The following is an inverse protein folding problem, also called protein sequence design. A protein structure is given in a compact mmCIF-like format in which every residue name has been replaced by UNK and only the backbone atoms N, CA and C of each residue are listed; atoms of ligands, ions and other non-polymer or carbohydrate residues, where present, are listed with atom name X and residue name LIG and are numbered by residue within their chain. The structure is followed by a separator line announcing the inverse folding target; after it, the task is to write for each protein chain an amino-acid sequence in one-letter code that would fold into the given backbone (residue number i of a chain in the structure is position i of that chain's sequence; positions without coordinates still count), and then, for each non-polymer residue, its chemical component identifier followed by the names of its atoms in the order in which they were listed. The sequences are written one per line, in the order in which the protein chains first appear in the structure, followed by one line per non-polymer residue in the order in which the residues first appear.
data_IF_479932322268
#
_entry.id   IF_479932322268
#
_cell.length_a   1.000
_cell.length_b   1.000
_cell.length_c   1.000
_cell.angle_alpha   90.00
_cell.angle_beta   90.00
_cell.angle_gamma   90.00
#
_symmetry.space_group_name_H-M   'P 1'
#
loop_
_entity.id
_entity.type
_entity.pdbx_description
1 polymer ?
#
# COMPACT_ATOMS: atom_id res chain seq x y z
N UNK A 1 42.05 -7.53 -80.44
CA UNK A 1 41.60 -9.17 -79.49
C UNK A 1 42.01 -9.32 -78.40
N UNK A 2 40.64 -8.75 -77.83
CA UNK A 2 40.63 -8.48 -76.10
C UNK A 2 39.92 -9.82 -75.27
N UNK A 3 40.31 -10.28 -74.30
CA UNK A 3 39.72 -11.65 -73.53
C UNK A 3 38.68 -11.24 -72.42
N UNK A 4 37.80 -11.71 -72.47
CA UNK A 4 36.87 -11.17 -71.20
C UNK A 4 37.33 -11.52 -70.06
N UNK A 5 37.46 -11.12 -68.84
CA UNK A 5 37.93 -11.66 -67.41
C UNK A 5 36.64 -11.88 -66.80
N UNK A 6 36.57 -13.43 -65.95
CA UNK A 6 35.26 -13.94 -65.50
C UNK A 6 35.23 -12.90 -63.84
N UNK A 7 33.77 -13.23 -64.03
CA UNK A 7 32.76 -12.00 -62.68
C UNK A 7 33.01 -13.36 -61.22
N UNK A 8 33.68 -13.45 -60.29
CA UNK A 8 33.29 -13.69 -59.10
C UNK A 8 32.01 -13.41 -58.44
N UNK A 9 31.50 -14.58 -58.35
CA UNK A 9 30.09 -14.90 -57.44
C UNK A 9 30.37 -14.94 -56.26
N UNK A 10 29.77 -13.63 -55.37
CA UNK A 10 30.03 -14.08 -53.89
C UNK A 10 28.84 -14.46 -53.18
N UNK A 11 29.59 -14.76 -52.27
CA UNK A 11 28.63 -16.04 -51.62
C UNK A 11 27.68 -14.83 -50.34
N UNK A 12 26.42 -15.19 -50.56
CA UNK A 12 25.50 -14.20 -49.60
C UNK A 12 25.70 -15.28 -48.32
N UNK A 13 26.00 -14.96 -47.30
CA UNK A 13 26.10 -15.65 -45.88
C UNK A 13 24.96 -15.48 -45.33
N UNK A 14 24.26 -16.39 -44.90
CA UNK A 14 22.75 -16.15 -44.66
C UNK A 14 23.02 -16.33 -42.92
N UNK A 15 23.43 -15.45 -42.10
CA UNK A 15 23.53 -14.92 -40.62
C UNK A 15 22.28 -15.49 -40.30
N UNK A 16 22.32 -16.60 -39.64
CA UNK A 16 21.01 -17.44 -39.16
C UNK A 16 21.04 -16.65 -37.65
N UNK A 17 20.39 -15.44 -37.28
CA UNK A 17 20.17 -15.06 -35.79
C UNK A 17 19.03 -16.09 -35.30
N UNK A 18 19.76 -16.59 -34.17
CA UNK A 18 19.20 -17.57 -33.14
C UNK A 18 18.33 -16.62 -32.08
N UNK A 19 17.09 -16.39 -31.92
CA UNK A 19 16.60 -15.51 -31.50
C UNK A 19 16.57 -16.10 -30.25
N UNK A 20 17.36 -15.89 -29.40
CA UNK A 20 17.03 -16.83 -27.75
C UNK A 20 15.89 -15.90 -27.39
N UNK A 21 15.09 -16.37 -27.16
CA UNK A 21 14.08 -16.27 -26.33
C UNK A 21 13.75 -16.39 -24.71
N UNK A 22 14.02 -14.87 -24.65
CA UNK A 22 14.39 -15.20 -22.97
C UNK A 22 13.03 -15.26 -22.33
N UNK A 23 12.66 -16.56 -22.01
CA UNK A 23 11.34 -16.99 -21.25
C UNK A 23 11.90 -15.95 -20.08
N UNK A 24 10.88 -14.49 -19.58
CA UNK A 24 10.99 -14.04 -18.55
C UNK A 24 9.68 -14.45 -17.54
N UNK A 25 9.92 -15.53 -16.97
CA UNK A 25 9.27 -16.48 -15.78
C UNK A 25 8.31 -15.16 -15.42
N UNK A 26 6.97 -15.47 -15.66
CA UNK A 26 5.81 -14.87 -15.38
C UNK A 26 5.68 -14.58 -13.57
N UNK A 27 5.99 -13.44 -13.28
CA UNK A 27 5.66 -13.25 -11.96
C UNK A 27 3.98 -13.49 -11.77
N UNK A 28 3.51 -14.11 -10.35
CA UNK A 28 2.33 -14.56 -10.11
C UNK A 28 1.46 -12.86 -10.12
N UNK A 29 0.66 -12.68 -11.37
CA UNK A 29 -0.24 -11.86 -11.36
C UNK A 29 -1.54 -11.87 -10.80
N UNK A 30 -1.52 -11.29 -9.50
CA UNK A 30 -2.81 -11.46 -8.56
C UNK A 30 -3.72 -10.29 -8.42
N UNK A 31 -5.08 -10.08 -9.25
CA UNK A 31 -6.25 -9.46 -9.06
C UNK A 31 -6.65 -9.84 -7.50
N UNK A 32 -7.09 -8.39 -6.68
CA UNK A 32 -7.45 -8.45 -6.04
C UNK A 32 -8.60 -7.65 -5.60
N UNK A 33 -10.08 -7.76 -5.21
CA UNK A 33 -10.60 -6.75 -5.00
C UNK A 33 -12.34 -7.34 -4.05
N UNK A 34 -12.80 -6.43 -3.00
CA UNK A 34 -12.49 -5.41 -3.03
C UNK A 34 -10.39 -4.56 -2.21
N UNK A 35 -10.20 -3.66 -2.62
CA UNK A 35 -9.28 -3.64 -1.81
C UNK A 35 -8.62 -2.97 -0.26
N UNK A 36 -9.96 -2.57 0.03
CA UNK A 36 -10.63 -2.10 1.54
C UNK A 36 -11.93 -3.49 1.95
N UNK A 37 -11.95 -3.53 2.93
CA UNK A 37 -12.81 -4.27 3.52
C UNK A 37 -13.81 -3.34 4.62
N UNK A 38 -15.20 -3.36 4.52
CA UNK A 38 -15.40 -2.64 5.65
C UNK A 38 -17.10 -4.00 6.13
N UNK A 39 -16.46 -4.11 7.74
CA UNK A 39 -17.35 -5.13 8.43
C UNK A 39 -18.47 -3.45 9.13
N UNK A 40 -20.16 -4.06 9.24
CA UNK A 40 -20.38 -3.27 10.35
C UNK A 40 -21.85 -4.70 10.78
N UNK A 41 -22.49 -3.82 11.83
CA UNK A 41 -23.40 -4.77 12.93
C UNK A 41 -24.19 -5.61 11.54
N UNK A 42 -24.85 -5.08 10.41
CA UNK A 42 -25.79 -5.38 9.99
C UNK A 42 -24.85 -6.50 8.77
N UNK A 43 -23.82 -6.29 8.37
CA UNK A 43 -22.45 -6.97 7.43
C UNK A 43 -21.66 -7.40 7.93
N UNK A 44 -21.66 -8.44 8.85
CA UNK A 44 -20.82 -8.98 9.37
C UNK A 44 -19.63 -10.13 8.74
N UNK A 45 -19.87 -10.24 7.40
CA UNK A 45 -18.90 -10.61 6.57
C UNK A 45 -18.84 -10.28 4.99
N UNK A 46 -17.70 -10.11 3.83
CA UNK A 46 -17.50 -9.39 3.00
C UNK A 46 -17.01 -10.41 2.14
N UNK A 47 -17.10 -10.66 0.32
CA UNK A 47 -16.42 -11.48 0.11
C UNK A 47 -15.34 -10.28 -0.40
N UNK A 48 -14.21 -11.29 -0.47
CA UNK A 48 -12.74 -10.91 -1.27
C UNK A 48 -12.53 -11.67 -2.72
N UNK A 49 -12.35 -11.14 -3.77
CA UNK A 49 -12.35 -12.01 -4.87
C UNK A 49 -10.97 -11.53 -5.36
N UNK A 50 -10.28 -13.13 -5.43
CA UNK A 50 -8.58 -12.94 -5.99
C UNK A 50 -8.79 -14.07 -7.38
N UNK A 51 -8.77 -13.12 -8.47
CA UNK A 51 -8.53 -13.25 -9.84
C UNK A 51 -6.85 -13.96 -9.69
N UNK A 52 -6.54 -14.83 -10.55
CA UNK A 52 -5.03 -15.20 -11.42
C UNK A 52 -5.11 -14.64 -12.75
N UNK A 53 -4.18 -13.54 -13.24
CA UNK A 53 -4.29 -12.93 -14.35
C UNK A 53 -3.03 -13.75 -14.47
N UNK A 54 -2.16 -14.33 -14.17
CA UNK A 54 -0.85 -15.19 -15.21
C UNK A 54 -1.60 -16.68 -15.20
N UNK A 55 -0.11 -17.13 -15.99
CA UNK A 55 -0.32 -18.54 -16.81
C UNK A 55 0.22 -19.57 -16.12
N UNK A 56 0.12 -19.40 -14.79
CA UNK A 56 0.45 -20.23 -13.60
C UNK A 56 -0.48 -20.37 -12.62
N UNK A 57 -0.58 -21.97 -11.85
CA UNK A 57 -1.33 -22.14 -10.82
C UNK A 57 -0.55 -21.29 -9.87
N UNK A 58 -1.36 -19.90 -8.97
CA UNK A 58 -0.85 -19.76 -7.81
C UNK A 58 -1.41 -20.54 -6.57
N UNK A 59 -0.88 -21.02 -5.41
CA UNK A 59 -0.95 -21.21 -4.18
C UNK A 59 -1.24 -19.36 -3.16
N UNK A 60 -2.02 -19.40 -2.75
CA UNK A 60 -2.38 -18.28 -1.72
C UNK A 60 -3.00 -18.79 -0.28
N UNK A 61 -2.39 -18.35 0.32
CA UNK A 61 -2.20 -18.54 1.92
C UNK A 61 -2.65 -17.15 2.50
N UNK A 62 -4.13 -16.90 3.32
CA UNK A 62 -4.54 -15.86 3.80
C UNK A 62 -3.73 -15.92 4.97
N UNK A 63 -3.57 -14.73 5.77
CA UNK A 63 -3.86 -14.29 6.93
C UNK A 63 -4.37 -13.08 7.92
N UNK A 64 -5.06 -13.25 8.59
CA UNK A 64 -5.37 -11.84 9.02
C UNK A 64 -4.64 -11.74 10.67
N UNK A 65 -4.57 -10.05 10.80
CA UNK A 65 -3.83 -9.82 12.09
C UNK A 65 -4.67 -8.55 12.73
N UNK A 66 -4.63 -8.02 13.55
CA UNK A 66 -5.08 -6.97 13.89
C UNK A 66 -4.63 -5.82 14.05
N UNK A 67 -4.85 -4.98 13.80
CA UNK A 67 -3.85 -3.99 13.00
C UNK A 67 -3.67 -2.59 14.25
N UNK A 68 -2.82 -1.85 14.91
CA UNK A 68 -2.53 -0.68 15.81
C UNK A 68 -1.15 -0.07 15.14
N UNK A 69 -0.89 0.92 16.09
CA UNK A 69 -0.11 2.05 15.70
C UNK A 69 0.43 2.30 16.91
N UNK A 70 2.08 2.38 17.29
CA UNK A 70 2.47 2.92 18.31
C UNK A 70 3.86 3.52 17.87
N UNK A 71 4.38 4.64 18.30
CA UNK A 71 5.14 5.25 17.76
C UNK A 71 5.12 5.90 16.52
N UNK A 72 3.95 6.15 15.98
CA UNK A 72 3.90 6.44 14.62
C UNK A 72 3.98 5.35 13.55
N UNK A 73 4.30 3.78 13.58
CA UNK A 73 4.28 2.79 13.07
C UNK A 73 3.00 1.88 13.13
N UNK A 74 3.09 1.32 12.44
CA UNK A 74 1.92 0.72 11.97
C UNK A 74 2.24 -1.14 12.92
N UNK A 75 1.45 -1.65 14.00
CA UNK A 75 1.85 -2.81 14.80
C UNK A 75 0.51 -3.68 13.98
N UNK A 76 1.03 -4.66 13.81
CA UNK A 76 0.20 -6.51 13.41
C UNK A 76 0.36 -7.08 14.76
N UNK A 77 -0.63 -7.98 15.34
CA UNK A 77 -0.66 -8.67 16.00
C UNK A 77 -1.66 -10.36 15.91
N UNK A 78 -1.09 -10.87 16.37
CA UNK A 78 -2.28 -12.52 16.02
C UNK A 78 -3.78 -11.98 16.55
N UNK A 79 -4.72 -12.54 16.02
CA UNK A 79 -5.91 -12.29 15.92
C UNK A 79 -7.10 -13.43 15.50
N UNK A 80 -8.01 -14.01 16.74
CA UNK A 80 -8.91 -14.48 15.81
C UNK A 80 -10.51 -14.29 15.93
N UNK A 81 -10.20 -12.75 16.32
CA UNK A 81 -11.54 -11.84 15.98
C UNK A 81 -12.21 -11.65 14.49
N UNK A 82 -11.79 -11.87 13.73
CA UNK A 82 -11.50 -11.78 12.45
C UNK A 82 -11.06 -12.91 11.56
N UNK A 83 -11.91 -13.85 11.22
CA UNK A 83 -11.29 -14.96 9.78
C UNK A 83 -11.48 -14.65 8.35
N UNK A 84 -10.49 -15.55 7.19
CA UNK A 84 -10.64 -15.04 5.89
C UNK A 84 -10.76 -16.99 6.36
N UNK A 85 -11.75 -17.17 5.02
CA UNK A 85 -12.09 -18.47 4.70
C UNK A 85 -12.29 -18.90 3.14
N UNK A 86 -11.58 -19.68 2.29
CA UNK A 86 -10.56 -20.64 2.97
C UNK A 86 -9.05 -19.83 3.25
N UNK A 87 -8.38 -20.70 4.30
CA UNK A 87 -7.04 -20.06 4.78
C UNK A 87 -5.68 -20.13 3.31
N UNK A 88 -6.01 -20.94 3.10
CA UNK A 88 -5.07 -21.88 1.55
C UNK A 88 -6.16 -21.95 1.11
N UNK A 89 -5.78 -21.46 -0.27
CA UNK A 89 -6.32 -22.24 -1.92
C UNK A 89 -5.48 -21.91 -2.47
N UNK A 90 -5.69 -22.43 -4.50
CA UNK A 90 -5.05 -22.24 -5.08
C UNK A 90 -5.72 -21.57 -6.40
N UNK A 91 -5.12 -20.70 -6.75
CA UNK A 91 -6.25 -20.37 -8.33
C UNK A 91 -5.67 -20.57 -9.56
N UNK A 92 -6.06 -21.32 -10.23
CA UNK A 92 -5.72 -21.49 -11.39
C UNK A 92 -5.82 -20.31 -12.73
N UNK A 93 -4.60 -20.95 -13.38
CA UNK A 93 -4.76 -19.51 -14.64
C UNK A 93 -6.39 -18.82 -15.27
N UNK A 94 -6.16 -17.63 -15.16
CA UNK A 94 -7.65 -17.20 -15.64
C UNK A 94 -8.88 -17.26 -14.68
N UNK A 95 -8.35 -18.00 -13.49
CA UNK A 95 -9.69 -18.41 -12.77
C UNK A 95 -9.80 -17.12 -11.74
N UNK A 96 -11.03 -17.22 -10.56
CA UNK A 96 -11.25 -16.69 -9.52
C UNK A 96 -11.62 -17.53 -8.49
N UNK A 97 -11.23 -17.03 -7.72
CA UNK A 97 -11.40 -17.55 -5.68
C UNK A 97 -11.85 -16.52 -5.04
N UNK A 98 -13.22 -16.61 -3.90
CA UNK A 98 -13.61 -15.95 -3.26
C UNK A 98 -13.14 -16.41 -2.09
N UNK A 99 -12.38 -15.46 -0.96
CA UNK A 99 -12.22 -15.91 0.68
C UNK A 99 -13.38 -14.90 0.91
N UNK A 100 -13.65 -15.56 1.98
CA UNK A 100 -14.98 -14.73 2.53
C UNK A 100 -14.24 -14.32 4.60
N UNK A 101 -14.29 -13.47 4.44
CA UNK A 101 -13.99 -12.19 5.43
C UNK A 101 -15.13 -12.02 6.36
N UNK A 102 -14.86 -12.20 7.94
CA UNK A 102 -16.01 -12.55 8.72
C UNK A 102 -15.66 -12.00 10.04
N UNK A 103 -16.10 -11.37 10.60
CA UNK A 103 -16.23 -10.60 12.30
C UNK A 103 -16.48 -12.08 13.08
N UNK A 104 -16.04 -12.38 14.01
CA UNK A 104 -16.40 -13.50 14.89
C UNK A 104 -17.00 -12.97 16.66
N UNK A 105 -16.98 -11.10 16.76
CA UNK A 105 -17.03 -10.76 17.64
C UNK A 105 -17.83 -9.59 17.55
N UNK A 106 -19.14 -9.26 18.47
CA UNK A 106 -19.37 -7.75 18.01
C UNK A 106 -19.02 -6.57 18.21
N UNK A 107 -18.99 -5.89 16.56
CA UNK A 107 -18.67 -4.75 17.17
C UNK A 107 -18.75 -4.02 18.03
N UNK A 108 -16.88 -2.66 18.12
CA UNK A 108 -17.23 -2.09 19.33
C UNK A 108 -18.24 -1.16 19.43
N UNK A 109 -18.45 -0.61 20.69
CA UNK A 109 -19.47 0.80 20.84
C UNK A 109 -19.17 1.95 20.50
N UNK A 110 -17.82 2.34 20.76
CA UNK A 110 -17.78 3.50 20.33
C UNK A 110 -16.47 3.65 19.03
N UNK A 111 -15.88 2.76 18.74
CA UNK A 111 -15.10 2.92 18.15
C UNK A 111 -14.51 1.89 17.18
N UNK A 112 -14.03 2.72 16.21
CA UNK A 112 -13.77 1.65 14.91
C UNK A 112 -12.58 0.48 15.24
N UNK A 113 -12.99 -0.36 14.52
CA UNK A 113 -11.82 -1.41 15.13
C UNK A 113 -10.57 -1.75 13.11
N UNK A 114 -9.77 -2.22 13.54
CA UNK A 114 -8.52 -1.93 12.60
C UNK A 114 -8.33 -3.57 12.86
N UNK A 115 -8.01 -3.89 11.32
CA UNK A 115 -7.17 -5.60 10.91
C UNK A 115 -6.75 -5.18 9.48
N UNK A 116 -5.70 -6.12 9.47
CA UNK A 116 -5.16 -5.96 8.41
C UNK A 116 -5.11 -7.77 7.31
N UNK A 117 -5.47 -7.76 6.21
CA UNK A 117 -5.58 -9.87 6.02
C UNK A 117 -4.34 -9.62 4.76
N UNK A 118 -3.65 -10.46 4.99
CA UNK A 118 -2.68 -10.55 4.11
C UNK A 118 -2.78 -11.47 3.30
N UNK A 119 -3.32 -11.62 1.97
CA UNK A 119 -2.56 -12.75 0.64
C UNK A 119 -1.31 -12.68 0.74
N UNK A 120 -0.81 -14.35 0.88
CA UNK A 120 1.03 -14.37 0.10
C UNK A 120 0.82 -15.75 -1.00
N UNK A 121 1.50 -15.14 -1.52
CA UNK A 121 1.92 -16.28 -2.24
C UNK A 121 3.00 -17.27 -2.09
N UNK A 122 2.46 -18.94 -2.00
CA UNK A 122 3.70 -19.73 -1.35
C UNK A 122 3.85 -19.84 -2.86
N UNK A 123 5.71 -19.74 -2.89
CA UNK A 123 6.06 -20.35 -3.91
C UNK A 123 6.22 -21.59 -3.87
N UNK A 124 5.98 -22.65 -5.40
CA UNK A 124 6.51 -24.05 -5.28
C UNK A 124 7.98 -24.47 -5.34
N UNK A 125 8.54 -25.73 -5.44
CA UNK A 125 9.45 -25.45 -5.25
C UNK A 125 10.44 -25.20 -6.41
N UNK A 126 11.70 -24.54 -6.19
CA UNK A 126 12.58 -24.02 -7.06
C UNK A 126 12.77 -25.31 -8.10
N UNK A 127 12.46 -24.84 -10.05
CA UNK A 127 13.00 -26.13 -10.78
C UNK A 127 14.52 -26.59 -10.47
N UNK A 128 14.63 -28.00 -10.65
CA UNK A 128 16.05 -28.09 -11.01
C UNK A 128 16.92 -27.19 -11.76
N UNK A 129 18.16 -26.93 -11.55
CA UNK A 129 19.29 -25.66 -12.15
C UNK A 129 18.52 -24.67 -12.25
N UNK A 130 17.89 -24.27 -11.44
CA UNK A 130 16.86 -22.83 -11.23
C UNK A 130 18.31 -21.93 -10.68
N UNK A 131 18.97 -20.87 -11.33
CA UNK A 131 20.01 -19.67 -10.67
C UNK A 131 19.22 -18.67 -10.90
N UNK A 132 18.59 -17.78 -9.69
CA UNK A 132 17.53 -16.67 -9.79
C UNK A 132 17.10 -16.44 -8.45
N UNK A 133 16.38 -15.43 -8.46
CA UNK A 133 15.61 -14.61 -7.44
C UNK A 133 14.44 -15.29 -7.62
N UNK A 134 14.02 -16.02 -6.81
CA UNK A 134 12.52 -16.47 -6.84
C UNK A 134 11.56 -15.58 -5.75
N UNK A 135 10.46 -14.51 -6.65
CA UNK A 135 9.66 -13.55 -5.33
C UNK A 135 8.49 -14.03 -5.20
N UNK A 136 8.45 -14.07 -4.23
CA UNK A 136 6.49 -14.28 -3.71
C UNK A 136 5.78 -13.18 -3.36
N UNK A 137 4.38 -12.80 -3.95
CA UNK A 137 4.04 -11.79 -3.85
C UNK A 137 3.33 -11.88 -2.32
N UNK A 138 2.98 -10.83 -1.82
CA UNK A 138 2.47 -10.17 -0.20
C UNK A 138 1.69 -8.90 -0.89
N UNK A 139 -0.35 -9.16 -0.79
CA UNK A 139 -1.03 -8.02 -0.89
C UNK A 139 -1.37 -7.94 0.49
N UNK A 140 -1.46 -6.71 1.46
CA UNK A 140 -2.02 -6.05 2.23
C UNK A 140 -3.45 -5.26 1.81
N UNK A 141 -4.79 -6.23 2.31
CA UNK A 141 -5.72 -5.28 2.70
C UNK A 141 -6.25 -5.07 3.78
N UNK A 142 -6.60 -3.70 3.89
CA UNK A 142 -7.08 -3.32 5.55
C UNK A 142 -8.84 -3.67 5.67
N UNK A 143 -8.71 -3.85 6.59
CA UNK A 143 -10.09 -4.51 7.18
C UNK A 143 -10.78 -3.80 8.18
N UNK A 144 -11.84 -2.38 8.51
CA UNK A 144 -12.56 -1.89 9.39
C UNK A 144 -13.70 -2.14 9.74
N UNK A 145 -13.92 -2.24 10.88
CA UNK A 145 -15.08 -2.66 11.65
C UNK A 145 -16.15 -1.41 11.91
N UNK A 146 -16.93 -0.94 11.66
CA UNK A 146 -17.53 0.26 12.26
C UNK A 146 -18.25 -0.46 13.32
N UNK A 147 -17.87 0.87 14.38
CA UNK A 147 -19.03 0.61 15.69
C UNK A 147 -20.37 1.18 15.57
N UNK A 148 -20.79 0.29 16.57
CA UNK A 148 -22.27 0.57 16.77
C UNK A 148 -23.06 1.65 16.33
N UNK A 149 -22.12 2.75 17.35
CA UNK A 149 -22.84 4.30 16.82
C UNK A 149 -21.76 4.96 15.93
N UNK A 150 -22.34 5.67 15.42
CA UNK A 150 -21.66 6.44 14.16
C UNK A 150 -20.50 7.34 14.97
N UNK A 151 -19.87 7.13 14.28
CA UNK A 151 -18.12 7.79 15.04
C UNK A 151 -17.78 9.30 14.40
N UNK A 152 -17.67 10.29 14.81
CA UNK A 152 -16.70 11.60 14.35
C UNK A 152 -15.42 11.08 14.11
N UNK A 153 -14.99 12.23 12.49
CA UNK A 153 -13.29 12.37 12.42
C UNK A 153 -13.00 13.72 13.37
N UNK A 154 -12.15 13.64 14.33
CA UNK A 154 -11.70 14.36 14.69
C UNK A 154 -9.97 14.05 14.89
N UNK A 155 -9.32 15.40 13.67
CA UNK A 155 -8.08 15.25 13.89
C UNK A 155 -7.26 16.39 14.72
N UNK A 156 -6.16 16.08 15.16
CA UNK A 156 -5.21 16.68 15.92
C UNK A 156 -3.89 16.84 15.26
N UNK A 157 -3.29 18.28 15.23
CA UNK A 157 -2.02 18.54 14.34
C UNK A 157 -1.24 19.20 14.89
N UNK A 158 0.07 18.47 15.12
CA UNK A 158 1.02 19.12 15.85
C UNK A 158 2.07 18.97 14.34
N UNK A 159 4.12 19.54 15.25
CA UNK A 159 4.64 19.69 14.49
C UNK A 159 5.85 20.50 14.96
N UNK A 160 7.43 19.81 14.74
CA UNK A 160 8.24 20.88 15.03
C UNK A 160 9.44 20.83 14.30
N UNK A 161 10.75 21.28 14.39
CA UNK A 161 11.55 21.45 13.87
C UNK A 161 12.76 20.43 14.27
N UNK A 162 13.27 19.51 13.58
CA UNK A 162 14.24 18.70 13.40
C UNK A 162 15.69 19.45 13.15
N UNK A 163 16.80 18.84 14.07
CA UNK A 163 18.61 19.48 13.43
C UNK A 163 18.42 18.88 12.20
N UNK A 164 18.89 20.13 11.42
CA UNK A 164 19.19 19.70 10.01
C UNK A 164 17.92 20.55 8.98
N UNK A 165 17.05 20.99 9.77
CA UNK A 165 15.81 21.59 8.64
C UNK A 165 14.46 20.66 8.43
N UNK A 166 14.81 19.54 8.84
CA UNK A 166 13.50 18.45 8.64
C UNK A 166 12.51 19.06 9.32
N UNK A 167 11.30 18.86 8.93
CA UNK A 167 9.92 18.68 10.06
C UNK A 167 9.44 17.56 10.28
N UNK A 168 9.48 17.46 11.43
CA UNK A 168 8.34 15.96 12.12
C UNK A 168 6.81 16.62 12.11
N UNK A 169 6.21 16.05 11.36
CA UNK A 169 4.45 16.24 11.68
C UNK A 169 3.87 15.39 12.02
N UNK A 170 3.11 15.45 13.04
CA UNK A 170 2.20 14.87 13.72
C UNK A 170 0.68 14.86 13.24
N UNK A 171 0.23 13.58 13.46
CA UNK A 171 -1.49 14.04 13.07
C UNK A 171 -2.14 12.64 14.02
N UNK A 172 -2.44 13.71 15.68
CA UNK A 172 -3.29 12.80 16.36
C UNK A 172 -4.97 12.45 15.93
N UNK A 173 -5.34 11.50 15.80
CA UNK A 173 -6.79 10.89 15.30
C UNK A 173 -7.34 10.74 17.07
N UNK A 174 -8.25 11.69 17.38
CA UNK A 174 -8.97 11.63 18.44
C UNK A 174 -10.07 11.36 18.29
N UNK A 175 -10.39 11.03 17.10
CA UNK A 175 -11.69 10.26 16.78
C UNK A 175 -11.91 9.26 17.20
N UNK A 176 -13.18 8.55 16.60
CA UNK A 176 -13.59 6.80 16.94
C UNK A 176 -13.80 6.19 15.35
N UNK A 177 -13.17 6.92 14.19
CA UNK A 177 -13.14 6.67 12.72
C UNK A 177 -11.56 7.19 12.26
N UNK A 178 -11.20 5.73 11.06
CA UNK A 178 -9.69 5.92 10.93
C UNK A 178 -9.58 7.16 9.54
N UNK A 179 -8.70 7.65 9.34
CA UNK A 179 -8.23 8.96 8.23
C UNK A 179 -7.13 8.06 6.97
N UNK A 180 -7.30 7.92 6.53
CA UNK A 180 -6.66 7.57 5.53
C UNK A 180 -5.77 9.46 4.57
N UNK A 181 -4.65 9.49 4.93
CA UNK A 181 -3.95 10.51 4.64
C UNK A 181 -3.51 10.43 3.12
N UNK A 182 -3.34 11.10 1.98
CA UNK A 182 -2.97 10.71 0.05
C UNK A 182 -1.88 11.63 0.22
N UNK A 183 -1.78 12.89 0.26
CA UNK A 183 -1.21 13.93 -0.11
C UNK A 183 -0.76 14.87 1.54
N UNK A 184 0.28 15.36 1.59
CA UNK A 184 0.59 16.32 2.55
C UNK A 184 1.27 17.55 1.74
N UNK A 185 0.90 18.91 2.03
CA UNK A 185 2.00 19.80 1.28
C UNK A 185 1.52 20.76 3.15
N UNK A 186 2.51 21.36 3.20
CA UNK A 186 3.11 22.22 4.06
C UNK A 186 4.18 23.32 3.91
N UNK A 187 3.34 24.20 4.21
CA UNK A 187 3.67 25.59 3.33
C UNK A 187 4.24 26.72 4.56
N UNK A 188 4.83 27.98 4.98
CA UNK A 188 4.62 29.07 5.72
C UNK A 188 2.72 29.61 5.52
N UNK A 189 2.48 30.27 6.09
CA UNK A 189 0.99 31.25 6.76
C UNK A 189 1.51 32.43 5.54
N UNK A 190 2.45 32.84 5.19
CA UNK A 190 2.49 34.36 4.87
C UNK A 190 2.94 34.19 3.01
N UNK A 191 3.53 31.94 2.75
CA UNK A 191 4.01 32.17 1.28
C UNK A 191 3.24 30.46 1.03
N UNK A 192 2.40 30.06 0.31
CA UNK A 192 1.57 29.39 0.25
C UNK A 192 1.99 28.10 -0.85
N UNK A 193 3.19 28.20 -1.19
CA UNK A 193 4.21 27.82 -2.01
C UNK A 193 4.82 26.53 -1.10
N UNK A 194 4.33 25.08 -1.28
CA UNK A 194 4.93 24.02 -0.01
C UNK A 194 6.46 23.81 -0.19
N UNK A 195 7.12 23.71 1.32
CA UNK A 195 8.31 23.47 1.41
C UNK A 195 8.77 22.15 1.86
N UNK A 196 7.79 21.70 2.52
CA UNK A 196 7.77 19.92 2.69
C UNK A 196 6.21 19.66 1.85
N UNK A 197 6.79 18.07 0.86
CA UNK A 197 5.18 17.54 0.84
C UNK A 197 5.44 15.84 1.26
N UNK A 198 4.50 15.05 1.40
CA UNK A 198 4.67 13.68 1.29
C UNK A 198 3.37 13.59 0.87
N UNK A 199 3.38 12.19 -0.48
CA UNK A 199 2.48 11.70 -1.37
C UNK A 199 2.24 10.31 -1.06
N UNK A 200 2.73 9.45 0.25
CA UNK A 200 2.81 8.21 -0.07
C UNK A 200 0.84 7.73 1.33
N UNK A 201 0.59 7.35 0.75
CA UNK A 201 -0.81 7.10 1.11
C UNK A 201 -0.40 6.32 3.20
N UNK A 202 -1.18 6.93 3.69
CA UNK A 202 -1.11 6.43 5.42
C UNK A 202 -2.07 6.48 6.23
N UNK A 203 -2.48 5.26 6.69
CA UNK A 203 -4.11 5.71 7.49
C UNK A 203 -3.41 6.01 8.91
N UNK A 204 -4.34 6.63 9.88
CA UNK A 204 -4.15 7.11 10.52
C UNK A 204 -5.70 6.51 11.73
N UNK A 205 -5.62 5.19 12.44
CA UNK A 205 -6.17 4.80 13.08
C UNK A 205 -7.39 5.68 13.98
N UNK A 206 -8.14 5.11 14.71
CA UNK A 206 -8.95 5.73 15.97
C UNK A 206 -8.35 5.76 17.13
N UNK A 207 -8.13 6.84 17.86
CA UNK A 207 -7.17 6.84 19.63
C UNK A 207 -5.66 6.86 18.96
N UNK A 208 -4.93 6.76 17.99
CA UNK A 208 -4.12 6.38 17.28
C UNK A 208 -3.32 7.56 16.63
N UNK A 209 -1.62 7.57 16.56
CA UNK A 209 -0.91 8.94 16.45
C UNK A 209 -0.22 8.17 14.77
N UNK A 210 0.03 9.23 13.74
CA UNK A 210 0.86 9.51 12.63
C UNK A 210 2.15 10.04 12.70
N UNK A 211 3.43 9.93 12.16
CA UNK A 211 4.16 11.06 12.02
C UNK A 211 4.85 11.03 11.18
N UNK A 212 5.29 11.82 10.60
CA UNK A 212 5.88 11.86 9.14
C UNK A 212 7.43 13.10 9.39
N UNK A 213 8.51 12.35 9.00
CA UNK A 213 9.69 13.46 9.13
C UNK A 213 9.96 13.53 7.49
N UNK A 214 9.86 15.13 7.22
CA UNK A 214 9.42 15.60 6.24
C UNK A 214 10.73 16.29 5.61
N UNK A 215 11.60 16.38 4.88
CA UNK A 215 13.00 17.00 4.33
C UNK A 215 12.16 17.97 3.13
N UNK A 216 12.54 18.75 3.59
CA UNK A 216 12.82 20.19 3.10
C UNK A 216 12.43 19.89 1.22
N UNK A 217 11.48 20.78 0.58
CA UNK A 217 11.55 20.56 -1.15
C UNK A 217 13.34 21.37 -1.26
N UNK A 218 14.10 21.39 -2.36
CA UNK A 218 15.20 22.34 -3.42
C UNK A 218 14.78 23.49 -3.17
N UNK A 219 15.55 24.07 -2.26
CA UNK A 219 15.86 25.56 -2.24
C UNK A 219 14.49 26.68 -1.92
N UNK A 220 13.79 25.99 -1.10
CA UNK A 220 12.76 26.44 0.03
C UNK A 220 12.73 26.25 1.51
N UNK A 221 12.55 27.02 2.03
CA UNK A 221 12.62 27.12 3.47
C UNK A 221 11.32 27.80 3.78
N UNK A 222 11.57 27.19 5.34
CA UNK A 222 10.14 27.51 5.93
C UNK A 222 10.18 28.81 7.00
N UNK A 223 9.54 30.03 6.48
CA UNK A 223 9.84 31.53 7.49
C UNK A 223 8.61 31.17 8.63
N UNK A 224 9.00 32.00 9.54
CA UNK A 224 7.93 31.95 10.89
C UNK A 224 8.19 30.28 11.61
N UNK A 225 6.86 30.74 12.58
CA UNK A 225 6.93 29.41 13.25
C UNK A 225 5.45 29.29 13.15
N UNK A 226 4.65 29.90 12.43
CA UNK A 226 3.04 29.25 11.62
C UNK A 226 3.30 28.53 10.57
N UNK A 227 2.54 27.44 10.11
CA UNK A 227 2.52 26.72 9.05
C UNK A 227 1.22 26.65 8.77
N UNK A 228 0.77 26.15 7.99
CA UNK A 228 -0.25 26.05 6.86
C UNK A 228 0.19 24.27 6.59
N UNK A 229 -0.83 23.19 7.19
CA UNK A 229 -0.53 22.17 6.65
C UNK A 229 -2.16 21.75 5.91
N UNK A 230 -2.15 21.21 4.71
CA UNK A 230 -3.05 21.21 3.31
C UNK A 230 -2.50 19.62 3.38
N UNK A 231 -4.01 18.69 3.22
CA UNK A 231 -3.86 17.55 3.40
C UNK A 231 -5.01 16.78 2.59
N UNK A 232 -4.50 15.75 1.79
CA UNK A 232 -5.69 14.96 0.82
C UNK A 232 -6.27 14.05 1.77
N UNK A 233 -7.52 13.88 1.88
CA UNK A 233 -7.53 12.53 2.92
C UNK A 233 -8.83 11.45 2.01
N UNK A 234 -9.06 10.54 2.53
CA UNK A 234 -10.13 9.60 1.83
C UNK A 234 -11.89 10.61 2.52
N UNK A 235 -11.51 11.43 3.47
CA UNK A 235 -12.87 12.41 3.58
C UNK A 235 -12.83 13.53 3.34
N UNK A 236 -12.12 13.61 2.53
CA UNK A 236 -11.69 15.41 1.86
C UNK A 236 -10.45 16.05 1.66
N UNK A 237 -10.31 16.82 1.43
CA UNK A 237 -9.66 18.00 1.76
C UNK A 237 -9.67 18.87 3.25
N UNK A 238 -8.49 18.54 3.90
CA UNK A 238 -8.17 19.16 5.24
C UNK A 238 -7.25 20.26 5.21
N UNK A 239 -7.28 21.36 5.62
CA UNK A 239 -6.30 22.90 5.93
C UNK A 239 -6.38 22.99 6.99
N UNK A 240 -5.29 23.34 7.51
CA UNK A 240 -5.32 24.14 9.22
C UNK A 240 -3.75 24.54 9.17
N UNK A 241 -4.23 25.68 9.90
CA UNK A 241 -2.64 26.45 10.34
C UNK A 241 -2.27 26.01 11.88
N UNK A 242 -1.32 25.62 12.17
CA UNK A 242 -0.44 25.15 13.47
C UNK A 242 0.50 26.13 13.69
N UNK A 243 0.87 25.74 15.21
CA UNK A 243 2.58 27.05 15.32
C UNK A 243 3.23 25.97 16.00
N UNK A 244 4.51 26.08 15.15
CA UNK A 244 5.36 25.11 15.75
C UNK A 244 5.83 24.50 17.01
N UNK A 245 5.44 23.72 17.56
CA UNK A 245 6.13 23.13 19.18
C UNK A 245 7.65 23.11 19.38
N UNK A 246 8.18 23.33 20.56
CA UNK A 246 9.18 23.34 20.55
C UNK A 246 9.84 21.77 20.43
N UNK A 247 11.25 21.45 20.13
CA UNK A 247 11.48 20.13 19.84
C UNK A 247 11.67 19.41 21.23
#
# INVERSE_FOLDING_TARGET
MALPTPTWARPIGLAFFFLWSLVAGAAANLHVSPVRVELAAGRASVALTVKNDGDTPTVVQTQVVAWSQQNGEDVYTPTNEVLATPPIFTVAPGATQIARVALRREPDAGRELAYRIFLQEVPGPPRPGFQGVQMALRIGIPIFVEAKKPQELKLDWSAHREPGGELRLFLNNVGGKHVQVYDLNISSVENAAPVYSNQSASYVLPGQRRSWLLKPLERQTLSGDRIRVKALTDTGRVETEIVLGKP
#
